data_IF_220043632859
#
_entry.id   IF_220043632859
#
_cell.length_a   1.000
_cell.length_b   1.000
_cell.length_c   1.000
_cell.angle_alpha   90.00
_cell.angle_beta   90.00
_cell.angle_gamma   90.00
#
_symmetry.space_group_name_H-M   'P 1'
#
loop_
_entity.id
_entity.type
_entity.pdbx_description
1 polymer ?
#
# COMPACT_ATOMS: atom_id res chain seq x y z
N UNK A 1 28.25 -14.74 -10.78
CA UNK A 1 28.01 -15.76 -11.62
C UNK A 1 26.22 -15.31 -12.26
N UNK A 2 25.38 -14.81 -13.08
CA UNK A 2 24.53 -14.42 -13.34
C UNK A 2 23.75 -15.81 -14.58
N UNK A 3 22.80 -16.17 -14.15
CA UNK A 3 22.44 -17.07 -15.42
C UNK A 3 21.50 -16.40 -15.78
N UNK A 4 21.31 -15.84 -16.84
CA UNK A 4 19.83 -15.05 -17.62
C UNK A 4 19.43 -16.27 -19.18
N UNK A 5 17.76 -16.31 -19.40
CA UNK A 5 17.66 -17.35 -20.12
C UNK A 5 17.59 -16.35 -21.59
N UNK A 6 17.52 -17.54 -22.68
CA UNK A 6 18.14 -16.93 -23.98
C UNK A 6 16.86 -16.33 -24.91
N UNK A 7 15.74 -16.04 -24.36
CA UNK A 7 14.50 -15.75 -24.86
C UNK A 7 14.46 -14.05 -25.53
N UNK A 8 14.25 -14.07 -27.05
CA UNK A 8 14.23 -12.98 -27.42
C UNK A 8 12.62 -12.43 -27.23
N UNK A 9 11.38 -13.35 -26.32
CA UNK A 9 10.33 -12.88 -26.46
C UNK A 9 10.13 -12.03 -25.48
N UNK A 10 9.75 -10.63 -25.33
CA UNK A 10 9.41 -9.76 -24.06
C UNK A 10 8.30 -10.66 -23.15
N UNK A 11 9.79 -11.12 -21.60
CA UNK A 11 9.52 -11.65 -20.54
C UNK A 11 7.60 -10.72 -19.94
N UNK A 12 6.69 -11.22 -19.63
CA UNK A 12 5.14 -10.77 -19.38
C UNK A 12 5.83 -10.90 -17.62
N UNK A 13 5.67 -9.14 -17.40
CA UNK A 13 5.40 -8.85 -16.43
C UNK A 13 4.74 -9.49 -15.65
N UNK A 14 5.38 -10.56 -14.21
CA UNK A 14 4.33 -11.42 -13.67
C UNK A 14 4.61 -10.81 -11.92
N UNK A 15 4.22 -9.84 -11.94
CA UNK A 15 4.58 -9.11 -10.59
C UNK A 15 3.06 -10.19 -9.60
N UNK A 16 3.22 -10.77 -8.88
CA UNK A 16 1.99 -11.73 -8.12
C UNK A 16 0.90 -10.45 -7.14
N UNK A 17 0.13 -11.08 -7.37
CA UNK A 17 -1.26 -10.01 -7.16
C UNK A 17 -1.27 -10.43 -5.11
N UNK A 18 -1.29 -9.98 -3.94
CA UNK A 18 -1.94 -10.25 -2.74
C UNK A 18 -3.76 -9.89 -2.90
N UNK A 19 -3.88 -10.92 -3.02
CA UNK A 19 -5.51 -11.25 -2.87
C UNK A 19 -5.79 -11.25 -1.43
N UNK A 20 -6.65 -9.85 -1.04
CA UNK A 20 -7.46 -9.45 0.21
C UNK A 20 -8.51 -10.39 0.61
N UNK A 21 -8.78 -10.75 1.37
CA UNK A 21 -10.05 -11.52 2.10
C UNK A 21 -11.16 -10.45 2.81
N UNK A 22 -10.52 -9.22 3.20
CA UNK A 22 -11.19 -8.51 4.15
C UNK A 22 -10.06 -8.17 5.44
N UNK A 23 -9.11 -8.99 5.89
CA UNK A 23 -8.57 -8.96 7.07
C UNK A 23 -6.68 -9.08 6.66
N UNK A 24 -6.85 -10.22 5.83
CA UNK A 24 -5.67 -10.38 5.23
C UNK A 24 -5.57 -10.36 4.18
N UNK A 25 -4.15 -10.33 3.62
CA UNK A 25 -3.92 -10.65 2.14
C UNK A 25 -2.63 -11.91 1.87
N UNK A 26 -3.34 -12.74 0.91
CA UNK A 26 -2.34 -13.77 0.59
C UNK A 26 -2.13 -14.35 -0.80
N UNK A 27 -0.98 -14.82 -0.92
CA UNK A 27 -0.58 -15.19 -2.61
C UNK A 27 -1.66 -16.52 -3.13
N UNK A 28 -1.90 -16.23 -4.50
CA UNK A 28 -2.84 -17.34 -5.05
C UNK A 28 -1.90 -17.72 -6.30
N UNK A 29 -2.72 -19.04 -6.53
CA UNK A 29 -2.26 -19.55 -8.07
C UNK A 29 -2.70 -19.15 -9.19
N UNK A 30 -1.82 -18.59 -10.01
CA UNK A 30 -2.57 -18.11 -11.24
C UNK A 30 -4.08 -18.93 -11.99
N UNK A 31 -4.87 -18.26 -12.43
CA UNK A 31 -5.98 -19.25 -13.19
C UNK A 31 -5.79 -19.54 -14.64
N UNK A 32 -6.50 -20.18 -15.00
CA UNK A 32 -6.55 -20.92 -16.48
C UNK A 32 -6.45 -19.74 -17.67
N UNK A 33 -7.13 -18.63 -17.50
CA UNK A 33 -7.12 -17.35 -17.91
C UNK A 33 -5.64 -16.59 -18.12
N UNK A 34 -5.18 -16.87 -17.19
CA UNK A 34 -3.37 -16.38 -17.31
C UNK A 34 -2.59 -17.80 -18.00
N UNK A 35 -2.87 -17.57 -19.17
CA UNK A 35 -2.16 -18.52 -20.40
C UNK A 35 -0.90 -18.25 -20.19
N UNK A 36 -0.15 -17.35 -19.75
CA UNK A 36 1.14 -17.15 -19.91
C UNK A 36 1.96 -17.43 -18.32
N UNK A 37 1.00 -17.14 -17.55
CA UNK A 37 1.42 -17.76 -16.00
C UNK A 37 1.30 -19.09 -15.72
N UNK A 38 0.36 -20.04 -16.06
CA UNK A 38 0.07 -21.30 -15.48
C UNK A 38 0.85 -22.24 -14.37
N UNK A 39 0.38 -22.29 -13.78
CA UNK A 39 1.36 -22.94 -12.65
C UNK A 39 1.88 -21.60 -11.67
N UNK A 40 2.07 -20.78 -11.93
CA UNK A 40 2.61 -19.64 -11.12
C UNK A 40 1.75 -18.94 -10.06
N UNK A 41 2.22 -17.75 -9.80
CA UNK A 41 1.49 -17.27 -8.68
C UNK A 41 0.41 -16.33 -9.45
N UNK A 42 -0.88 -16.04 -9.04
CA UNK A 42 -1.70 -15.14 -9.51
C UNK A 42 -0.97 -13.72 -9.77
N UNK A 43 -1.20 -12.69 -10.68
CA UNK A 43 -0.37 -11.62 -11.29
C UNK A 43 -1.07 -10.96 -12.47
N UNK A 44 -2.24 -10.23 -11.48
CA UNK A 44 -3.54 -9.31 -12.49
C UNK A 44 -3.81 -7.96 -11.74
N UNK A 45 -3.08 -8.35 -10.71
CA UNK A 45 -3.58 -6.75 -9.77
C UNK A 45 -2.27 -5.98 -9.38
N UNK A 46 -1.31 -5.74 -10.05
CA UNK A 46 0.11 -5.55 -9.52
C UNK A 46 0.09 -3.96 -8.88
N UNK A 47 -0.99 -3.06 -9.43
CA UNK A 47 -1.02 -1.78 -8.95
C UNK A 47 -1.74 -1.81 -7.64
N UNK A 48 -3.01 -2.53 -7.62
CA UNK A 48 -3.72 -3.01 -6.42
C UNK A 48 -2.61 -3.33 -5.09
N UNK A 49 -2.53 -4.56 -5.84
CA UNK A 49 -1.08 -5.21 -4.91
C UNK A 49 -0.13 -3.96 -4.23
N UNK A 50 0.49 -2.85 -5.13
CA UNK A 50 1.22 -2.38 -4.55
C UNK A 50 0.71 -1.03 -3.65
N UNK A 51 -0.35 -0.82 -3.77
CA UNK A 51 -1.14 0.23 -3.24
C UNK A 51 -1.42 -0.58 -1.60
N UNK A 52 -2.08 -1.82 -1.59
CA UNK A 52 -2.20 -2.84 -0.29
C UNK A 52 -0.50 -2.71 0.44
N UNK A 53 0.57 -3.13 -0.55
CA UNK A 53 1.89 -3.46 0.07
C UNK A 53 2.10 -1.29 0.88
N UNK A 54 1.64 -0.53 0.02
CA UNK A 54 2.00 1.00 0.60
C UNK A 54 1.42 1.53 1.85
N UNK A 55 0.30 1.22 1.84
CA UNK A 55 -0.75 1.41 3.04
C UNK A 55 -0.87 0.44 3.90
N UNK A 56 -0.51 -0.96 3.93
CA UNK A 56 -0.26 -1.83 4.83
C UNK A 56 0.72 -2.44 5.54
N UNK A 57 1.94 -1.55 5.29
CA UNK A 57 3.18 -1.81 5.66
C UNK A 57 3.42 -0.38 6.47
N UNK A 58 4.46 -0.49 7.93
CA UNK A 58 4.70 0.40 8.03
C UNK A 58 5.79 1.64 7.84
N UNK A 59 5.63 3.06 7.97
CA UNK A 59 6.85 4.18 7.18
C UNK A 59 7.40 4.31 9.32
N UNK A 60 8.62 3.82 8.16
CA UNK A 60 9.80 4.55 9.23
C UNK A 60 9.86 6.35 9.74
N UNK A 61 9.81 6.74 10.69
CA UNK A 61 9.42 8.47 10.47
C UNK A 61 10.49 8.57 11.59
N UNK A 62 10.47 10.70 11.74
CA UNK A 62 11.77 11.08 12.34
C UNK A 62 11.36 10.93 14.32
N UNK A 63 12.36 11.22 14.94
CA UNK A 63 11.93 10.92 16.60
C UNK A 63 11.23 12.70 16.85
N UNK A 64 11.18 13.35 16.42
CA UNK A 64 10.04 14.27 16.59
C UNK A 64 8.70 13.88 16.15
N UNK A 65 7.85 12.92 15.72
CA UNK A 65 6.77 12.26 15.01
C UNK A 65 6.21 11.52 16.02
N UNK A 66 7.27 11.02 16.81
CA UNK A 66 6.91 9.58 17.93
C UNK A 66 6.98 10.46 19.32
N UNK A 67 5.46 9.57 20.12
CA UNK A 67 5.01 10.51 21.18
C UNK A 67 5.90 9.34 22.20
N UNK A 68 6.08 9.83 23.13
CA UNK A 68 6.31 9.19 24.38
C UNK A 68 6.06 7.82 24.72
N UNK A 69 7.03 6.72 24.76
CA UNK A 69 6.51 5.72 24.97
C UNK A 69 6.33 4.80 23.43
N UNK A 70 6.34 5.47 22.44
CA UNK A 70 6.00 4.76 21.19
C UNK A 70 7.66 4.22 20.47
N UNK A 71 7.48 2.72 19.88
CA UNK A 71 8.53 2.60 19.55
C UNK A 71 8.58 2.72 17.97
N UNK A 72 9.40 2.96 17.15
CA UNK A 72 9.43 3.61 15.88
C UNK A 72 9.35 2.18 15.04
N UNK A 73 8.40 2.25 14.26
CA UNK A 73 8.30 0.96 13.03
C UNK A 73 8.87 1.58 11.65
N UNK A 74 8.68 0.68 10.88
CA UNK A 74 9.31 0.81 9.32
C UNK A 74 9.16 -0.32 8.98
N UNK A 75 9.17 -0.42 7.53
CA UNK A 75 9.18 -1.68 6.40
C UNK A 75 10.64 -2.39 6.43
N UNK A 76 11.08 -3.04 6.53
CA UNK A 76 12.29 -3.80 6.76
C UNK A 76 13.25 -3.94 5.94
N UNK A 77 12.77 -4.39 4.39
CA UNK A 77 13.32 -3.82 3.27
C UNK A 77 14.18 -2.24 3.25
N UNK A 78 14.06 -1.77 3.22
CA UNK A 78 13.98 0.09 3.25
C UNK A 78 15.06 0.23 4.46
N UNK A 79 16.00 -0.73 5.03
CA UNK A 79 16.89 -0.79 6.01
C UNK A 79 18.42 -1.48 5.54
N UNK A 80 18.35 -2.34 4.67
CA UNK A 80 19.13 -2.97 4.23
C UNK A 80 19.04 -3.07 2.31
N UNK A 81 18.43 -2.42 1.66
CA UNK A 81 18.14 -2.63 0.33
C UNK A 81 17.41 -1.84 -0.31
N UNK A 82 17.97 -0.28 -0.66
CA UNK A 82 17.42 0.58 -1.22
C UNK A 82 18.64 1.08 -1.78
N UNK A 83 17.78 1.06 -3.49
CA UNK A 83 18.39 1.72 -4.55
C UNK A 83 18.20 2.92 -4.79
N UNK A 84 18.33 4.43 -4.40
CA UNK A 84 18.34 5.44 -4.56
C UNK A 84 18.11 6.01 -5.51
N UNK A 85 19.49 5.34 -6.41
CA UNK A 85 20.07 5.17 -8.20
C UNK A 85 19.16 5.09 -8.86
N UNK A 86 18.42 3.94 -8.77
CA UNK A 86 17.34 2.94 -9.31
C UNK A 86 15.80 4.09 -9.47
N UNK A 87 16.20 4.79 -8.73
CA UNK A 87 14.76 5.83 -7.92
C UNK A 87 13.83 4.79 -7.15
N UNK A 88 14.32 3.99 -6.43
CA UNK A 88 13.61 3.53 -4.95
C UNK A 88 13.48 4.57 -3.88
N UNK A 89 12.23 4.61 -3.21
CA UNK A 89 12.39 5.40 -2.20
C UNK A 89 11.80 4.16 -0.93
N UNK A 90 11.74 4.83 0.48
CA UNK A 90 10.94 4.01 1.44
C UNK A 90 9.46 3.80 1.05
N UNK A 91 9.03 2.55 1.76
CA UNK A 91 7.47 2.76 1.38
C UNK A 91 7.02 2.20 2.90
N UNK A 92 5.61 1.94 2.58
CA UNK A 92 4.86 1.75 3.93
C UNK A 92 4.10 3.52 4.34
N UNK A 93 3.13 3.33 5.38
CA UNK A 93 2.29 4.14 5.82
C UNK A 93 2.80 4.84 7.12
N UNK A 94 2.10 6.19 7.51
CA UNK A 94 2.29 6.49 9.11
C UNK A 94 0.93 6.42 9.21
N UNK A 95 -0.27 5.74 9.05
CA UNK A 95 -1.21 5.09 9.90
C UNK A 95 -1.21 4.59 10.93
N UNK A 96 -0.13 3.99 11.09
CA UNK A 96 0.03 3.75 12.63
C UNK A 96 0.06 4.14 13.86
N UNK A 97 0.79 5.59 13.39
CA UNK A 97 0.36 7.26 14.30
C UNK A 97 -0.73 7.04 14.77
N UNK A 98 -2.06 6.77 14.42
CA UNK A 98 -3.34 6.87 14.36
C UNK A 98 -3.73 5.68 15.24
N UNK A 99 -2.91 4.60 15.39
CA UNK A 99 -3.75 3.19 16.42
C UNK A 99 -3.99 3.68 17.71
N UNK A 100 -3.31 4.65 17.95
CA UNK A 100 -3.33 5.35 19.65
C UNK A 100 -4.07 6.82 19.55
N UNK A 101 -4.96 7.24 19.04
CA UNK A 101 -5.56 8.77 18.49
C UNK A 101 -7.16 8.11 18.94
N UNK A 102 -7.20 8.64 19.67
CA UNK A 102 -9.39 8.61 19.63
C UNK A 102 -9.84 8.90 18.53
N UNK A 103 -10.50 8.36 17.57
CA UNK A 103 -10.69 9.01 16.30
C UNK A 103 -12.03 10.51 16.74
N UNK A 104 -11.39 11.64 16.43
CA UNK A 104 -12.09 12.26 16.15
C UNK A 104 -13.10 12.61 14.85
N UNK A 105 -13.68 13.71 14.55
CA UNK A 105 -14.66 14.72 13.38
C UNK A 105 -13.66 14.72 12.03
N UNK A 106 -12.38 15.66 12.69
CA UNK A 106 -11.92 16.59 11.57
C UNK A 106 -10.16 15.92 11.85
N UNK A 107 -9.42 16.34 13.18
CA UNK A 107 -7.89 15.94 13.15
C UNK A 107 -7.36 14.27 12.50
N UNK A 108 -8.10 13.35 12.73
CA UNK A 108 -7.98 12.21 12.20
C UNK A 108 -8.14 11.91 10.97
N UNK A 109 -8.93 12.18 10.70
CA UNK A 109 -9.55 11.97 9.04
C UNK A 109 -8.37 12.62 7.88
N UNK A 110 -8.44 14.08 8.73
CA UNK A 110 -7.23 14.90 7.91
C UNK A 110 -6.09 13.90 7.66
N UNK A 111 -5.06 13.62 8.70
CA UNK A 111 -4.37 12.79 8.72
C UNK A 111 -4.18 12.07 8.43
N UNK A 112 -5.20 10.75 7.89
CA UNK A 112 -5.06 9.85 7.92
C UNK A 112 -4.98 10.01 6.19
N UNK A 113 -5.82 11.03 5.43
CA UNK A 113 -5.52 11.54 4.15
C UNK A 113 -4.14 11.86 3.66
N UNK A 114 -3.91 12.84 4.67
CA UNK A 114 -2.20 12.75 4.29
C UNK A 114 -1.31 11.90 4.49
N UNK A 115 -1.48 10.84 5.56
CA UNK A 115 -0.14 9.81 5.91
C UNK A 115 -0.77 8.79 4.04
N UNK A 116 -1.89 8.59 4.18
CA UNK A 116 -2.41 7.57 2.39
C UNK A 116 -1.69 8.05 1.22
N UNK A 117 -1.89 9.24 1.21
CA UNK A 117 -1.65 9.84 0.05
C UNK A 117 0.07 9.74 -0.05
N UNK A 118 0.83 10.39 1.17
CA UNK A 118 2.27 10.14 1.24
C UNK A 118 2.70 8.67 0.91
N UNK A 119 2.31 7.93 1.31
CA UNK A 119 2.26 6.29 1.31
C UNK A 119 2.36 5.82 -0.08
N UNK A 120 1.67 6.43 -0.66
CA UNK A 120 1.06 6.16 -2.45
C UNK A 120 1.91 6.84 -3.25
N UNK A 121 2.90 7.94 -2.66
CA UNK A 121 3.85 8.98 -3.72
C UNK A 121 4.74 8.30 -4.28
N UNK A 122 5.70 7.12 -3.93
CA UNK A 122 6.58 6.12 -4.58
C UNK A 122 5.59 5.29 -5.94
N UNK A 123 4.51 5.35 -6.06
CA UNK A 123 3.66 4.75 -7.10
C UNK A 123 3.83 6.20 -8.50
N UNK A 124 3.80 7.42 -7.82
CA UNK A 124 3.82 8.38 -8.79
C UNK A 124 4.82 8.75 -9.23
N UNK A 125 5.91 8.46 -8.39
CA UNK A 125 7.50 8.85 -8.59
C UNK A 125 7.76 7.81 -9.67
N UNK A 126 7.54 6.52 -9.28
CA UNK A 126 8.06 6.01 -10.43
C UNK A 126 7.55 5.56 -11.62
N UNK A 127 6.02 6.48 -12.01
CA UNK A 127 5.16 7.03 -13.04
C UNK A 127 4.06 5.55 -13.85
N UNK A 128 3.86 4.55 -12.00
CA UNK A 128 3.07 3.39 -12.28
C UNK A 128 1.06 4.39 -12.08
N UNK A 129 1.89 5.64 -11.45
CA UNK A 129 0.13 6.86 -11.69
C UNK A 129 0.59 8.03 -11.93
N UNK A 130 -0.22 8.80 -12.56
CA UNK A 130 -0.37 10.01 -12.05
C UNK A 130 -0.66 10.42 -10.90
N UNK A 131 -1.91 10.42 -10.53
CA UNK A 131 -2.22 10.96 -9.44
C UNK A 131 -2.90 9.94 -8.28
N UNK A 132 -2.26 10.36 -7.02
CA UNK A 132 -3.46 9.63 -5.88
C UNK A 132 -4.02 10.50 -5.13
N UNK A 133 -5.58 10.36 -4.42
CA UNK A 133 -6.14 10.80 -3.90
C UNK A 133 -6.25 9.98 -2.74
N UNK A 134 -6.75 10.28 -1.78
CA UNK A 134 -7.11 9.75 -0.14
C UNK A 134 -8.34 10.43 0.48
N UNK A 135 -9.80 9.99 0.37
CA UNK A 135 -10.59 10.45 1.79
C UNK A 135 -11.22 9.54 2.61
N UNK A 136 -11.02 10.35 4.04
CA UNK A 136 -11.42 9.88 5.26
C UNK A 136 -12.74 10.25 5.78
N UNK A 137 -13.48 8.91 6.19
CA UNK A 137 -14.98 9.45 6.80
C UNK A 137 -14.49 9.05 8.73
N UNK A 138 -14.69 9.58 9.28
CA UNK A 138 -14.68 9.37 10.59
C UNK A 138 -16.28 9.20 10.97
N UNK A 139 -16.13 8.08 11.97
CA UNK A 139 -17.60 8.00 12.86
C UNK A 139 -16.67 7.70 14.29
N UNK A 140 -17.18 8.91 14.89
CA UNK A 140 -16.17 8.94 16.22
C UNK A 140 -16.70 8.13 17.35
N UNK A 141 -18.88 7.91 17.47
CA UNK A 141 -19.44 7.34 18.06
C UNK A 141 -19.14 5.52 17.84
N UNK A 142 -18.62 5.53 17.16
CA UNK A 142 -18.09 3.78 16.59
C UNK A 142 -16.61 3.44 16.79
N UNK A 143 -16.04 4.50 17.34
CA UNK A 143 -14.69 4.82 17.17
C UNK A 143 -13.97 4.37 15.98
N UNK A 144 -14.22 4.39 14.18
CA UNK A 144 -14.46 4.01 13.34
C UNK A 144 -14.05 5.01 12.09
N UNK A 145 -12.64 4.83 11.52
CA UNK A 145 -12.33 5.23 10.15
C UNK A 145 -12.48 4.62 8.42
N UNK A 146 -13.03 5.26 8.14
CA UNK A 146 -12.88 4.47 6.62
C UNK A 146 -12.21 5.42 5.50
N UNK A 147 -11.23 4.81 4.70
CA UNK A 147 -10.43 5.66 3.76
C UNK A 147 -10.97 4.99 2.44
N UNK A 148 -11.44 5.81 1.79
CA UNK A 148 -11.33 6.17 0.46
C UNK A 148 -10.21 6.32 -0.73
N UNK A 149 -9.58 4.96 -1.22
CA UNK A 149 -7.93 5.77 -2.20
C UNK A 149 -8.46 5.26 -3.74
N UNK A 150 -7.99 6.49 -4.64
CA UNK A 150 -8.18 6.26 -5.93
C UNK A 150 -6.80 7.04 -6.54
N UNK A 151 -6.31 6.01 -7.73
CA UNK A 151 -5.09 6.65 -8.60
C UNK A 151 -6.02 6.52 -9.50
N UNK A 152 -5.09 7.44 -10.95
CA UNK A 152 -5.66 7.95 -11.34
C UNK A 152 -4.82 7.86 -12.94
N UNK A 153 -4.60 7.35 -13.99
CA UNK A 153 -3.70 8.18 -15.16
C UNK A 153 -3.98 9.38 -15.20
N UNK A 154 -2.83 9.74 -16.67
CA UNK A 154 -2.87 10.88 -16.50
C UNK A 154 -3.67 11.61 -17.36
N UNK A 155 -4.40 11.04 -18.27
CA UNK A 155 -5.86 11.32 -18.82
C UNK A 155 -6.62 11.44 -17.78
N UNK A 156 -6.91 11.22 -16.58
CA UNK A 156 -7.62 11.22 -15.69
C UNK A 156 -8.62 9.66 -15.45
N UNK A 157 -7.95 8.98 -16.54
CA UNK A 157 -8.82 7.24 -16.10
C UNK A 157 -8.78 6.72 -14.69
N UNK A 158 -9.79 5.90 -14.02
CA UNK A 158 -9.37 5.38 -12.53
C UNK A 158 -8.83 4.52 -12.91
N UNK A 159 -6.80 4.04 -12.51
CA UNK A 159 -6.74 2.67 -12.63
C UNK A 159 -6.87 2.03 -11.24
N UNK A 160 -7.15 2.47 -9.88
CA UNK A 160 -7.57 1.70 -8.90
C UNK A 160 -8.33 2.74 -7.79
N UNK A 161 -9.55 2.17 -7.31
CA UNK A 161 -10.49 2.90 -6.65
C UNK A 161 -10.82 1.34 -5.17
N UNK A 162 -10.08 1.80 -4.28
CA UNK A 162 -10.50 1.35 -3.26
C UNK A 162 -10.92 1.55 -2.03
N UNK A 163 -11.54 0.80 -1.11
CA UNK A 163 -12.10 1.38 0.08
C UNK A 163 -11.75 0.25 1.00
N UNK A 164 -11.01 1.05 1.96
CA UNK A 164 -10.42 0.46 3.17
C UNK A 164 -11.37 0.54 4.78
N UNK A 165 -11.13 -0.19 5.68
CA UNK A 165 -11.75 0.35 6.90
C UNK A 165 -10.56 -0.01 7.90
N UNK A 166 -9.96 1.18 8.67
CA UNK A 166 -9.40 0.92 9.84
C UNK A 166 -10.50 0.37 11.05
N UNK A 167 -9.91 -0.06 11.95
CA UNK A 167 -10.54 -0.66 12.93
C UNK A 167 -9.97 -0.78 14.33
N UNK A 168 -10.58 -0.25 15.18
CA UNK A 168 -9.27 0.12 16.76
C UNK A 168 -10.05 -0.44 17.74
N UNK A 169 -11.10 -0.90 17.36
CA UNK A 169 -11.73 -2.42 18.61
C UNK A 169 -10.49 -3.59 17.84
N UNK A 170 -9.72 -4.00 18.90
CA UNK A 170 -9.31 -5.38 18.72
C UNK A 170 -9.64 -6.59 18.60
N UNK A 171 -9.73 -6.82 17.45
CA UNK A 171 -10.09 -7.88 16.77
C UNK A 171 -10.29 -9.27 17.68
N UNK A 172 -11.67 -9.23 18.28
CA UNK A 172 -11.79 -10.27 19.23
C UNK A 172 -11.71 -11.72 18.40
N UNK A 173 -10.79 -12.38 19.32
CA UNK A 173 -10.87 -13.76 18.69
C UNK A 173 -11.89 -14.45 19.52
#
# INVERSE_FOLDING_TARGET
MRIIPLSDAPEPTLSPDLVWDGVMADLAVGGPDEAGNRGGLRARAALETAVLICLMTDARVSADELRDGDVNRGWIGDSFDLDEAAGEAPIGSRLWLLMRRTVDAVEVPRLAEDYAVAALQPLIDQGAAAKATASATADPARNRLELAITLTDRDGSTLVASRYRVLWEGLGA
#
